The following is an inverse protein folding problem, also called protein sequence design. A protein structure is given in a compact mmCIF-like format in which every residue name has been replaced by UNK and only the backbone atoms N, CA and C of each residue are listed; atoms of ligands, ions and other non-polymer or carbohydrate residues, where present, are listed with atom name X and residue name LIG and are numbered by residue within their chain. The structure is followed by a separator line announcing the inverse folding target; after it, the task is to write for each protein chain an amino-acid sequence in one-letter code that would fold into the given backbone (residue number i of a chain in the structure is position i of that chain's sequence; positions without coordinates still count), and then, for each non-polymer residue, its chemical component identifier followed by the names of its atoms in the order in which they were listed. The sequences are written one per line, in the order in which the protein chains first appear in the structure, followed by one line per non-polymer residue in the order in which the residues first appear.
data_IF_183072658513
#
_entry.id   IF_183072658513
#
_cell.length_a   1.000
_cell.length_b   1.000
_cell.length_c   1.000
_cell.angle_alpha   90.00
_cell.angle_beta   90.00
_cell.angle_gamma   90.00
#
_symmetry.space_group_name_H-M   'P 1'
#
loop_
_entity.id
_entity.type
_entity.pdbx_description
1 polymer ?
#
# COMPACT_ATOMS: atom_id res chain seq x y z
N UNK A 1 6.07 -28.88 -22.99
CA UNK A 1 6.38 -29.69 -22.29
C UNK A 1 5.70 -29.48 -20.85
N UNK A 2 5.13 -30.72 -20.26
CA UNK A 2 4.74 -30.71 -18.73
C UNK A 2 5.70 -30.87 -17.94
N UNK A 3 5.37 -30.66 -16.92
CA UNK A 3 6.22 -30.79 -15.68
C UNK A 3 6.96 -32.43 -16.11
N UNK A 4 5.84 -33.53 -16.33
CA UNK A 4 6.78 -34.74 -16.12
C UNK A 4 7.62 -35.08 -17.67
N UNK A 5 7.41 -34.69 -18.42
CA UNK A 5 8.20 -34.70 -19.06
C UNK A 5 9.37 -34.11 -18.97
N UNK A 6 9.43 -33.06 -18.55
CA UNK A 6 10.84 -31.70 -17.63
C UNK A 6 11.59 -33.03 -17.16
N UNK A 7 11.05 -34.21 -16.10
CA UNK A 7 11.45 -35.01 -15.32
C UNK A 7 12.09 -35.83 -16.03
N UNK A 8 12.20 -36.40 -16.92
CA UNK A 8 12.00 -37.34 -17.87
C UNK A 8 13.73 -37.20 -18.75
N UNK A 9 13.40 -35.48 -19.73
CA UNK A 9 14.40 -35.50 -20.05
C UNK A 9 15.53 -35.00 -18.92
N UNK A 10 15.65 -34.25 -17.39
CA UNK A 10 16.55 -34.38 -16.44
C UNK A 10 17.40 -35.70 -16.30
N UNK A 11 16.23 -36.57 -16.17
CA UNK A 11 17.03 -38.06 -15.58
C UNK A 11 17.63 -38.27 -16.29
N UNK A 12 17.29 -38.57 -17.50
CA UNK A 12 18.24 -39.05 -19.03
C UNK A 12 19.58 -38.26 -19.27
N UNK A 13 19.82 -36.94 -18.86
CA UNK A 13 20.78 -36.09 -19.41
C UNK A 13 21.39 -35.74 -17.91
N UNK A 14 22.01 -36.20 -17.14
CA UNK A 14 22.70 -36.19 -15.60
C UNK A 14 23.56 -35.06 -15.82
N UNK A 15 23.62 -34.34 -16.92
CA UNK A 15 24.91 -33.22 -17.17
C UNK A 15 24.42 -31.82 -16.68
N UNK A 16 22.97 -32.01 -16.65
CA UNK A 16 21.93 -30.67 -16.66
C UNK A 16 21.65 -30.40 -15.20
N UNK A 17 22.45 -29.69 -14.35
CA UNK A 17 21.81 -29.73 -12.83
C UNK A 17 21.20 -28.09 -13.17
N UNK A 18 19.99 -27.88 -12.11
CA UNK A 18 19.17 -27.14 -12.26
C UNK A 18 20.12 -26.11 -11.57
N UNK A 19 20.42 -24.85 -11.88
CA UNK A 19 21.34 -23.62 -11.14
C UNK A 19 19.96 -22.81 -10.49
N UNK A 20 19.74 -23.11 -9.05
CA UNK A 20 19.02 -22.23 -8.08
C UNK A 20 19.72 -20.85 -8.08
N UNK A 21 19.24 -20.19 -9.66
CA UNK A 21 19.87 -18.52 -8.98
C UNK A 21 19.63 -17.82 -7.93
N UNK A 22 20.16 -17.08 -7.39
CA UNK A 22 19.69 -16.25 -5.81
C UNK A 22 18.26 -15.83 -6.46
N UNK A 23 17.72 -15.98 -5.59
CA UNK A 23 15.98 -15.42 -5.40
C UNK A 23 16.08 -14.19 -5.12
N UNK A 24 16.34 -12.87 -6.14
CA UNK A 24 15.96 -11.64 -5.27
C UNK A 24 14.79 -11.54 -5.24
N UNK A 25 14.61 -12.26 -3.52
CA UNK A 25 12.86 -11.68 -2.81
C UNK A 25 13.15 -10.17 -2.58
N UNK A 26 12.51 -9.21 -3.88
CA UNK A 26 12.16 -7.69 -3.40
C UNK A 26 10.98 -8.34 -2.30
N UNK A 27 11.53 -7.91 -1.22
CA UNK A 27 10.56 -7.73 0.03
C UNK A 27 9.99 -5.76 0.15
N UNK A 28 9.01 -5.64 -0.72
CA UNK A 28 8.50 -4.56 -1.06
C UNK A 28 8.19 -3.86 -2.34
N UNK A 29 7.01 -4.27 -2.81
CA UNK A 29 6.56 -2.69 -4.11
C UNK A 29 6.14 -1.61 -2.56
N UNK A 30 7.13 -1.03 -2.34
CA UNK A 30 7.35 0.12 -1.70
C UNK A 30 6.17 1.40 -2.19
N UNK A 31 5.26 1.43 -1.16
CA UNK A 31 4.54 2.89 -2.20
C UNK A 31 4.77 3.81 -2.77
N UNK A 32 4.26 4.65 -3.51
CA UNK A 32 5.07 5.64 -4.28
C UNK A 32 5.25 6.84 -3.20
N UNK A 33 6.14 6.84 -3.24
CA UNK A 33 6.77 8.15 -2.27
C UNK A 33 6.42 9.21 -2.74
N UNK A 34 5.04 9.88 -2.13
CA UNK A 34 5.07 11.17 -2.95
C UNK A 34 5.94 12.23 -2.70
N UNK A 35 5.91 12.97 -3.34
CA UNK A 35 6.90 14.18 -3.39
C UNK A 35 6.15 15.57 -2.53
N UNK A 36 7.07 16.16 -1.80
CA UNK A 36 6.75 17.47 -1.33
C UNK A 36 5.72 18.26 -2.34
N UNK A 37 5.54 18.23 -3.03
CA UNK A 37 4.77 19.24 -4.31
C UNK A 37 3.01 18.40 -4.01
N UNK A 38 3.26 17.37 -3.83
CA UNK A 38 1.80 16.64 -4.27
C UNK A 38 1.49 16.47 -2.47
N UNK A 39 2.15 16.62 -1.58
CA UNK A 39 1.64 16.73 0.24
C UNK A 39 1.27 18.15 -0.04
N UNK A 40 1.29 19.01 -0.72
CA UNK A 40 0.99 20.66 -0.72
C UNK A 40 -0.45 20.23 -1.17
N UNK A 41 -0.75 19.92 -2.44
CA UNK A 41 -2.33 19.46 -3.14
C UNK A 41 -2.68 18.73 -2.48
N UNK A 42 -2.45 17.60 -2.09
CA UNK A 42 -3.31 16.87 -1.08
C UNK A 42 -3.50 17.70 0.13
N UNK A 43 -3.09 18.81 0.75
CA UNK A 43 -3.77 19.79 1.73
C UNK A 43 -3.93 20.58 1.56
N UNK A 44 -4.25 21.11 0.59
CA UNK A 44 -5.09 22.05 -0.17
C UNK A 44 -6.69 21.62 -0.63
N UNK A 45 -6.45 20.71 -1.35
CA UNK A 45 -8.06 19.77 -1.41
C UNK A 45 -8.37 19.46 -0.09
N UNK A 46 -7.96 18.82 0.83
CA UNK A 46 -8.16 18.59 1.88
C UNK A 46 -8.97 19.98 3.00
N UNK A 47 -8.08 21.03 2.97
CA UNK A 47 -9.11 22.32 3.43
C UNK A 47 -9.93 22.62 3.07
N UNK A 48 -10.40 22.56 1.57
CA UNK A 48 -11.51 22.91 1.11
C UNK A 48 -12.30 22.42 0.96
N UNK A 49 -12.36 20.85 1.24
CA UNK A 49 -13.04 19.39 1.13
C UNK A 49 -13.57 19.21 2.85
N UNK A 50 -13.55 19.91 3.76
CA UNK A 50 -13.72 19.08 4.67
C UNK A 50 -14.89 18.16 5.51
N UNK A 51 -14.59 17.43 6.12
CA UNK A 51 -15.55 16.24 6.43
C UNK A 51 -15.40 14.99 5.73
N UNK A 52 -14.43 15.00 4.51
CA UNK A 52 -14.19 13.91 3.50
C UNK A 52 -13.19 12.80 4.33
N UNK A 53 -13.07 12.12 3.95
CA UNK A 53 -11.81 11.27 4.29
C UNK A 53 -10.76 11.27 4.23
N UNK A 54 -10.37 12.08 2.87
CA UNK A 54 -9.15 12.83 2.22
C UNK A 54 -9.24 13.51 3.35
N UNK A 55 -9.86 14.39 4.07
CA UNK A 55 -9.58 16.03 4.63
C UNK A 55 -9.10 15.12 5.88
N UNK A 56 -9.52 14.08 6.17
CA UNK A 56 -9.17 13.53 8.00
C UNK A 56 -7.73 13.05 7.55
N UNK A 57 -7.21 12.95 7.04
CA UNK A 57 -5.58 12.39 6.41
C UNK A 57 -5.24 13.22 6.13
N UNK A 58 -5.06 14.56 5.28
CA UNK A 58 -4.02 14.86 4.49
C UNK A 58 -4.66 16.82 5.22
N UNK A 59 -6.14 17.20 6.06
CA UNK A 59 -6.17 18.39 6.48
C UNK A 59 -5.93 18.36 7.81
N UNK A 60 -6.06 20.24 8.12
CA UNK A 60 -5.20 20.32 9.37
C UNK A 60 -6.84 20.80 10.55
N UNK A 61 -6.89 19.67 11.02
CA UNK A 61 -8.57 19.71 11.95
C UNK A 61 -8.31 20.83 13.21
N UNK A 62 -8.99 21.56 13.44
CA UNK A 62 -9.07 22.18 14.95
C UNK A 62 -9.52 21.10 16.00
N UNK A 63 -8.58 21.60 17.29
CA UNK A 63 -8.74 21.08 18.32
C UNK A 63 -10.22 20.77 19.04
N UNK A 64 -10.77 21.86 18.43
CA UNK A 64 -12.61 21.72 18.81
C UNK A 64 -13.37 20.81 17.61
N UNK A 65 -12.89 20.43 16.37
CA UNK A 65 -13.21 19.80 15.72
C UNK A 65 -13.25 18.38 15.16
N UNK A 66 -11.81 18.03 16.31
CA UNK A 66 -11.30 16.92 16.92
C UNK A 66 -12.30 15.96 17.68
N UNK A 67 -12.50 17.00 19.07
CA UNK A 67 -13.15 16.74 20.12
C UNK A 67 -14.86 16.75 19.86
N UNK A 68 -15.10 17.95 18.91
CA UNK A 68 -16.64 17.13 18.28
C UNK A 68 -16.85 16.01 17.96
N UNK A 69 -15.91 15.77 17.04
CA UNK A 69 -16.16 13.84 16.53
C UNK A 69 -16.10 12.80 17.43
N UNK A 70 -15.05 13.42 18.46
CA UNK A 70 -14.76 12.16 19.35
C UNK A 70 -16.31 11.39 19.66
N UNK A 71 -16.85 13.45 20.42
CA UNK A 71 -18.16 12.89 21.27
C UNK A 71 -18.74 12.05 20.04
N UNK A 72 -19.24 12.96 18.78
CA UNK A 72 -19.71 12.36 17.96
C UNK A 72 -20.14 10.57 17.58
N UNK A 73 -19.04 10.62 17.55
CA UNK A 73 -18.11 8.76 17.43
C UNK A 73 -18.89 7.93 18.65
N UNK A 74 -18.03 8.45 19.69
CA UNK A 74 -18.64 8.21 21.18
C UNK A 74 -20.07 7.62 21.25
N UNK A 75 -20.68 8.54 20.92
CA UNK A 75 -22.15 8.05 20.70
C UNK A 75 -23.05 7.72 19.34
N UNK A 76 -21.92 7.09 18.88
CA UNK A 76 -22.51 6.36 17.44
C UNK A 76 -23.38 7.33 16.21
N UNK A 77 -23.32 8.69 16.84
CA UNK A 77 -24.01 9.31 15.43
C UNK A 77 -23.60 9.54 14.12
N UNK A 78 -21.50 9.37 13.98
CA UNK A 78 -21.44 9.28 12.83
C UNK A 78 -20.14 7.68 13.09
N UNK A 79 -20.35 7.21 12.24
CA UNK A 79 -19.34 6.07 11.80
C UNK A 79 -17.95 6.07 12.17
#
# INVERSE_FOLDING_TARGET
MGISEKEKYLKKNKHIKQQITTINIISGTGGIKNDGGWKEVQSKIAERNPGTPMAERYGKASTKEIKTRQVLKKHKIIK
#
